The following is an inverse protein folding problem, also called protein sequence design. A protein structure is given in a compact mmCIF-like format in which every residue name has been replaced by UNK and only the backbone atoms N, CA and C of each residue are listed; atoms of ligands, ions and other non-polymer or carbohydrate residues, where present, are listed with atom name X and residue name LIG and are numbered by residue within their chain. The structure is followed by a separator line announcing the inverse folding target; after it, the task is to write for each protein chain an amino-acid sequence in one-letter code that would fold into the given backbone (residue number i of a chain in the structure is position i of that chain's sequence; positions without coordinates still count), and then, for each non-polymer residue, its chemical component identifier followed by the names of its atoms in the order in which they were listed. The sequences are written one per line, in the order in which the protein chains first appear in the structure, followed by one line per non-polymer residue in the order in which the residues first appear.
data_IF_675918992069
#
_entry.id   IF_675918992069
#
_cell.length_a   1.000
_cell.length_b   1.000
_cell.length_c   1.000
_cell.angle_alpha   90.00
_cell.angle_beta   90.00
_cell.angle_gamma   90.00
#
_symmetry.space_group_name_H-M   'P 1'
#
loop_
_entity.id
_entity.type
_entity.pdbx_description
1 polymer ?
#
# COMPACT_ATOMS: atom_id res chain seq x y z
N UNK A 1 -18.15 21.02 9.10
CA UNK A 1 -18.34 19.83 9.23
C UNK A 1 -17.48 19.41 7.96
N UNK A 2 -16.91 19.73 6.79
CA UNK A 2 -16.10 19.25 5.53
C UNK A 2 -15.22 18.56 6.06
N UNK A 3 -14.40 18.49 7.37
CA UNK A 3 -13.03 17.78 8.17
C UNK A 3 -13.27 16.37 8.68
N UNK A 4 -14.08 16.17 8.88
CA UNK A 4 -14.49 15.29 10.18
C UNK A 4 -14.87 14.10 8.70
N UNK A 5 -15.69 13.91 7.52
CA UNK A 5 -15.80 13.18 7.20
C UNK A 5 -15.13 12.78 5.60
N UNK A 6 -14.09 13.70 5.36
CA UNK A 6 -13.10 13.40 5.06
C UNK A 6 -11.72 12.43 5.57
N UNK A 7 -11.60 12.66 7.05
CA UNK A 7 -11.24 11.65 7.63
C UNK A 7 -11.91 10.55 7.94
N UNK A 8 -12.51 10.56 8.26
CA UNK A 8 -13.85 9.16 8.54
C UNK A 8 -13.70 8.10 7.33
N UNK A 9 -13.70 8.75 5.35
CA UNK A 9 -13.63 8.57 4.44
C UNK A 9 -12.00 7.72 3.96
N UNK A 10 -10.95 8.71 4.69
CA UNK A 10 -9.85 8.06 4.40
C UNK A 10 -9.81 6.77 5.57
N UNK A 11 -9.99 6.74 6.86
CA UNK A 11 -9.88 6.13 7.92
C UNK A 11 -10.85 4.18 7.19
N UNK A 12 -11.77 4.50 6.70
CA UNK A 12 -12.78 3.55 6.39
C UNK A 12 -11.96 3.17 5.19
N UNK A 13 -11.41 3.68 4.22
CA UNK A 13 -10.47 3.15 3.06
C UNK A 13 -9.54 2.12 3.49
N UNK A 14 -8.67 2.91 4.76
CA UNK A 14 -7.23 2.39 5.25
C UNK A 14 -7.59 0.89 5.31
N UNK A 15 -8.98 0.82 6.57
CA UNK A 15 -9.51 -0.14 6.83
C UNK A 15 -9.78 -1.49 6.08
N UNK A 16 -10.35 -1.22 5.42
CA UNK A 16 -10.93 -2.16 4.06
C UNK A 16 -9.33 -2.53 3.03
N UNK A 17 -8.40 -2.05 3.01
CA UNK A 17 -6.96 -2.57 2.77
C UNK A 17 -6.28 -3.27 3.62
N UNK A 18 -6.83 -2.81 4.65
CA UNK A 18 -6.38 -3.96 6.02
C UNK A 18 -6.38 -5.43 6.00
N UNK A 19 -7.52 -5.12 5.63
CA UNK A 19 -8.54 -6.87 5.39
C UNK A 19 -8.24 -7.47 4.27
N UNK A 20 -7.35 -6.85 3.29
CA UNK A 20 -7.14 -7.32 2.27
C UNK A 20 -5.70 -8.38 2.78
N UNK A 21 -6.07 -9.74 1.67
CA UNK A 21 -4.14 -10.24 1.44
C UNK A 21 -3.37 -9.47 0.86
N UNK A 22 -2.17 -9.86 1.67
CA UNK A 22 -1.08 -9.08 1.01
C UNK A 22 -0.76 -9.52 -0.38
N UNK A 23 -0.93 -10.07 -0.82
CA UNK A 23 -0.63 -10.69 -2.34
C UNK A 23 -2.04 -9.37 -3.49
N UNK A 24 -2.90 -9.31 -2.57
CA UNK A 24 -3.96 -8.28 -3.82
C UNK A 24 -2.87 -6.88 -3.09
N UNK A 25 -2.94 -6.51 -1.99
CA UNK A 25 -2.25 -5.14 -1.61
C UNK A 25 -1.12 -5.05 -2.84
N UNK A 26 -0.65 -6.02 -3.28
CA UNK A 26 0.68 -5.84 -4.19
C UNK A 26 0.15 -5.37 -5.73
N UNK A 27 -1.06 -6.14 -5.81
CA UNK A 27 -1.55 -6.02 -7.22
C UNK A 27 -2.40 -4.52 -7.21
N UNK A 28 -2.95 -3.77 -6.01
CA UNK A 28 -3.61 -3.01 -6.50
C UNK A 28 -2.20 -1.62 -6.57
N UNK A 29 -1.47 -1.47 -5.35
CA UNK A 29 0.22 -0.94 -5.66
C UNK A 29 0.47 -1.02 -6.70
N UNK A 30 1.04 -1.90 -7.46
CA UNK A 30 1.26 -1.97 -8.97
C UNK A 30 0.66 -1.41 -10.08
N UNK A 31 -1.17 -1.71 -9.66
CA UNK A 31 -1.98 -0.57 -10.29
C UNK A 31 -2.06 0.77 -10.42
N UNK A 32 -1.75 1.14 -8.82
CA UNK A 32 -1.56 3.28 -8.88
C UNK A 32 0.13 3.10 -9.04
N UNK A 33 0.71 2.35 -8.89
CA UNK A 33 2.52 3.13 -9.41
C UNK A 33 2.54 3.20 -10.60
N UNK A 34 1.89 2.20 -11.50
CA UNK A 34 1.86 2.34 -13.09
C UNK A 34 1.20 3.48 -13.53
N UNK A 35 0.35 4.25 -13.01
CA UNK A 35 -0.59 5.29 -13.16
C UNK A 35 0.00 6.55 -12.74
N UNK A 36 1.03 6.57 -11.54
CA UNK A 36 1.73 7.71 -11.47
C UNK A 36 2.07 8.46 -12.36
N UNK A 37 1.24 9.79 -12.24
CA UNK A 37 1.36 11.01 -12.96
C UNK A 37 -0.01 11.08 -13.81
N UNK A 38 -1.27 10.21 -13.77
CA UNK A 38 -2.19 10.80 -14.12
C UNK A 38 -3.05 11.70 -13.37
N UNK A 39 -3.34 12.47 -13.52
CA UNK A 39 -4.24 13.71 -12.55
C UNK A 39 -5.65 12.52 -12.57
N UNK A 40 -5.64 12.37 -11.41
CA UNK A 40 -7.31 11.63 -11.21
C UNK A 40 -7.45 11.51 -9.56
N UNK A 41 -8.04 12.46 -8.78
CA UNK A 41 -8.52 12.86 -7.61
C UNK A 41 -8.49 11.89 -6.89
N UNK A 42 -9.55 10.78 -6.97
CA UNK A 42 -9.62 9.51 -6.70
C UNK A 42 -8.83 8.42 -6.48
N UNK A 43 -7.83 8.55 -7.65
CA UNK A 43 -7.11 7.83 -7.62
C UNK A 43 -5.72 7.53 -6.69
N UNK A 44 -5.49 9.38 -6.73
CA UNK A 44 -4.83 10.13 -5.64
C UNK A 44 -5.24 9.66 -4.07
N UNK A 45 -5.95 9.59 -4.14
CA UNK A 45 -6.95 9.51 -2.85
C UNK A 45 -6.71 7.89 -2.50
N UNK A 46 -7.35 6.81 -3.42
CA UNK A 46 -6.72 5.50 -2.96
C UNK A 46 -5.12 5.44 -2.66
N UNK A 47 -4.18 5.74 -3.53
CA UNK A 47 -3.53 5.96 -3.35
C UNK A 47 -3.01 5.99 -1.89
N UNK A 48 -3.39 6.92 -1.61
CA UNK A 48 -2.65 7.68 -0.32
C UNK A 48 -3.05 6.74 0.85
N UNK A 49 -4.46 6.22 0.56
CA UNK A 49 -5.04 5.08 1.59
C UNK A 49 -4.11 3.60 1.61
N UNK A 50 -4.13 3.66 0.37
CA UNK A 50 -3.56 2.09 0.66
C UNK A 50 -1.59 2.56 0.90
N UNK A 51 -1.30 3.65 0.93
CA UNK A 51 -0.13 3.49 1.49
C UNK A 51 0.39 3.32 2.78
N UNK A 52 -0.79 4.04 3.26
CA UNK A 52 -1.28 4.50 4.92
C UNK A 52 -1.68 2.81 5.51
N UNK A 53 -2.21 2.01 4.42
CA UNK A 53 -2.31 0.58 5.17
C UNK A 53 -0.96 0.24 4.93
N UNK A 54 -0.27 0.05 4.51
CA UNK A 54 0.86 -1.15 3.87
C UNK A 54 1.73 -0.58 5.37
N UNK A 55 2.00 1.08 5.73
CA UNK A 55 2.47 1.49 7.06
C UNK A 55 2.09 0.94 8.18
N UNK A 56 0.86 0.75 8.43
CA UNK A 56 0.08 -0.17 9.63
C UNK A 56 0.10 -1.37 9.24
N UNK A 57 0.43 -1.81 8.32
CA UNK A 57 -0.02 -3.48 8.16
C UNK A 57 1.46 -4.12 8.79
N UNK A 58 1.50 -5.65 9.20
CA UNK A 58 2.74 -6.02 9.70
C UNK A 58 3.46 -6.85 8.16
N UNK A 59 3.17 -6.01 7.22
CA UNK A 59 4.05 -6.53 5.69
C UNK A 59 5.40 -5.64 5.89
N UNK A 60 6.37 -5.97 5.87
CA UNK A 60 8.03 -5.77 5.32
C UNK A 60 8.10 -4.84 4.41
N UNK A 61 7.77 -3.32 4.42
CA UNK A 61 7.62 -2.58 3.54
C UNK A 61 8.83 -1.58 3.20
N UNK A 62 10.09 -1.68 4.15
CA UNK A 62 11.27 -0.80 4.59
C UNK A 62 11.89 -0.48 3.13
N UNK A 63 11.92 -1.43 2.05
CA UNK A 63 12.74 -1.42 0.84
C UNK A 63 11.55 -0.36 0.02
N UNK A 64 10.18 -0.41 0.17
CA UNK A 64 9.90 0.59 -0.97
C UNK A 64 9.33 1.69 -0.29
N UNK A 65 8.89 1.74 1.10
CA UNK A 65 8.72 3.18 1.53
C UNK A 65 9.27 3.58 2.72
N UNK A 66 9.73 5.00 2.47
CA UNK A 66 10.10 5.80 3.33
C UNK A 66 9.74 6.14 4.91
N UNK A 67 10.52 6.07 5.86
CA UNK A 67 10.03 6.91 6.89
C UNK A 67 8.51 7.52 7.51
N UNK A 68 8.65 8.35 6.12
CA UNK A 68 7.59 9.03 6.05
C UNK A 68 6.31 8.69 5.07
N UNK A 69 6.29 7.28 5.08
CA UNK A 69 5.49 6.76 4.23
C UNK A 69 4.77 6.86 2.60
N UNK A 70 6.40 6.99 1.90
CA UNK A 70 6.75 7.92 0.90
C UNK A 70 7.21 6.57 -0.14
N UNK A 71 6.53 6.15 -1.14
CA UNK A 71 7.54 5.96 -2.02
C UNK A 71 8.73 5.72 -2.54
N UNK A 72 9.49 5.18 -2.76
CA UNK A 72 11.46 5.88 -2.57
C UNK A 72 11.92 5.36 -3.92
N UNK A 73 10.96 4.55 -5.02
CA UNK A 73 11.95 3.66 -5.77
C UNK A 73 10.95 4.12 -6.80
N UNK A 74 12.00 4.21 -7.90
CA UNK A 74 11.52 4.29 -9.50
C UNK A 74 11.77 2.96 -10.12
N UNK A 75 12.37 2.09 -9.88
CA UNK A 75 12.92 0.30 -10.24
C UNK A 75 11.43 -0.09 -10.83
N UNK A 76 10.05 0.59 -10.92
CA UNK A 76 9.02 -0.85 -11.48
C UNK A 76 7.98 -1.10 -10.65
N UNK A 77 7.69 -2.37 -10.76
CA UNK A 77 6.59 -3.00 -10.33
C UNK A 77 7.06 -3.72 -9.12
N UNK A 78 6.34 -4.02 -8.05
CA UNK A 78 6.48 -4.50 -6.64
C UNK A 78 5.96 -5.92 -7.14
N UNK A 79 7.10 -6.79 -5.72
CA UNK A 79 6.38 -8.34 -5.87
C UNK A 79 6.34 -8.64 -4.24
N UNK A 80 5.68 -9.84 -3.62
CA UNK A 80 5.31 -9.81 -2.75
C UNK A 80 6.58 -11.49 -2.24
N UNK A 81 7.29 -11.38 -1.40
CA UNK A 81 8.24 -12.82 -1.23
C UNK A 81 6.94 -12.95 0.10
N UNK A 82 6.72 -14.16 0.61
CA UNK A 82 6.13 -14.73 2.01
C UNK A 82 7.46 -15.86 2.43
N UNK A 83 8.10 -15.92 3.36
CA UNK A 83 8.87 -16.67 4.00
C UNK A 83 8.67 -17.71 5.30
N UNK A 84 7.47 -18.20 5.05
CA UNK A 84 6.65 -18.76 6.06
C UNK A 84 6.28 -20.31 5.56
N UNK A 85 6.43 -21.29 6.54
CA UNK A 85 5.30 -22.42 6.39
C UNK A 85 4.09 -22.04 7.02
N UNK A 86 3.19 -21.68 6.71
CA UNK A 86 1.90 -21.91 7.02
C UNK A 86 1.59 -21.27 8.32
N UNK A 87 1.94 -19.97 8.33
CA UNK A 87 1.49 -18.89 9.67
C UNK A 87 1.61 -17.86 8.85
N UNK A 88 0.02 -16.53 9.60
CA UNK A 88 0.07 -15.72 8.66
C UNK A 88 0.66 -14.63 8.77
N UNK A 89 1.16 -13.90 9.73
CA UNK A 89 1.48 -12.51 10.62
C UNK A 89 2.56 -11.77 10.34
N UNK A 90 3.54 -12.29 9.74
CA UNK A 90 5.15 -11.46 9.43
C UNK A 90 5.90 -11.59 8.19
N UNK A 91 5.46 -12.39 7.70
CA UNK A 91 6.92 -12.77 6.69
C UNK A 91 6.79 -12.52 5.43
N UNK A 92 5.62 -11.82 4.99
CA UNK A 92 5.38 -11.08 3.79
C UNK A 92 6.25 -9.93 4.01
N UNK A 93 6.56 -9.59 2.56
CA UNK A 93 7.61 -8.36 2.14
C UNK A 93 7.40 -8.12 0.84
N UNK A 94 7.32 -6.65 0.98
CA UNK A 94 7.15 -6.31 -0.58
C UNK A 94 8.44 -5.60 -1.11
N UNK A 95 8.65 -6.09 -2.58
CA UNK A 95 10.24 -5.44 -3.20
C UNK A 95 9.99 -5.17 -3.93
N UNK A 96 10.80 -4.11 -4.76
CA UNK A 96 10.75 -3.75 -6.21
C UNK A 96 11.33 -5.29 -6.77
N UNK A 97 10.95 -5.39 -8.59
CA UNK A 97 11.54 -6.11 -9.05
C UNK A 97 12.52 -5.31 -9.49
N UNK A 98 13.70 -6.20 -9.89
CA UNK A 98 14.57 -5.47 -10.32
C UNK A 98 14.90 -6.25 -11.83
#
# INVERSE_FOLDING_TARGET
MVKKDATESFERRVAAYLEMPPAIMVVVLNFHFKQRGVFNQSRSFDFRCLTEALRRSPIDTSKILSEKGQIVTDDGLFRSEFKGMGGMNSDWKIIPVK
#
